data_IF_105394121262
#
_entry.id   IF_105394121262
#
_cell.length_a   1.000
_cell.length_b   1.000
_cell.length_c   1.000
_cell.angle_alpha   90.00
_cell.angle_beta   90.00
_cell.angle_gamma   90.00
#
_symmetry.space_group_name_H-M   'P 1'
#
loop_
_entity.id
_entity.type
_entity.pdbx_description
1 polymer ?
#
# COMPACT_ATOMS: atom_id res chain seq x y z
N UNK A 1 -1.52 -7.25 -15.06
CA UNK A 1 -1.26 -6.23 -13.87
C UNK A 1 -1.25 -6.83 -12.54
N UNK A 2 -0.63 -7.16 -12.07
CA UNK A 2 -0.90 -7.14 -10.62
C UNK A 2 -1.37 -6.17 -9.74
N UNK A 3 -2.38 -6.29 -8.85
CA UNK A 3 -2.88 -5.37 -7.95
C UNK A 3 -2.29 -4.82 -6.64
N UNK A 4 -0.79 -4.95 -6.80
CA UNK A 4 0.20 -4.62 -5.38
C UNK A 4 0.77 -3.17 -5.29
N UNK A 5 0.89 -2.88 -4.01
CA UNK A 5 1.04 -1.51 -4.04
C UNK A 5 2.26 -1.47 -4.18
N UNK A 6 3.32 -0.43 -4.51
CA UNK A 6 4.75 -0.33 -5.11
C UNK A 6 5.59 -0.66 -4.00
N UNK A 7 5.40 0.35 -2.48
CA UNK A 7 6.18 0.77 -1.59
C UNK A 7 5.74 -0.12 -0.76
N UNK A 8 4.23 -1.48 -0.33
CA UNK A 8 4.66 -1.79 0.93
C UNK A 8 4.00 -3.68 0.16
N UNK A 9 4.18 -3.76 -1.26
CA UNK A 9 3.90 -5.07 -1.77
C UNK A 9 2.40 -5.76 -1.68
N UNK A 10 1.87 -4.92 -0.69
CA UNK A 10 0.30 -5.46 -0.22
C UNK A 10 -0.38 -5.76 -1.39
N UNK A 11 -0.66 -6.87 -1.86
CA UNK A 11 -1.94 -6.93 -2.05
C UNK A 11 -3.10 -7.66 -2.39
N UNK A 12 -4.08 -7.90 -3.31
CA UNK A 12 -5.22 -8.54 -2.96
C UNK A 12 -5.13 -9.88 -2.29
N UNK A 13 -6.62 -9.90 -1.22
CA UNK A 13 -6.90 -11.24 -0.84
C UNK A 13 -7.12 -11.96 -0.98
N UNK A 14 -7.75 -13.47 -0.94
CA UNK A 14 -8.72 -14.68 -1.76
C UNK A 14 -9.10 -14.50 -0.25
N UNK A 15 -10.49 -14.48 -0.53
CA UNK A 15 -12.05 -14.68 0.91
C UNK A 15 -12.87 -15.34 0.33
N UNK A 16 -14.04 -15.50 0.76
CA UNK A 16 -15.51 -16.16 0.73
C UNK A 16 -16.43 -14.63 1.10
N UNK A 17 -17.11 -14.50 0.14
CA UNK A 17 -18.52 -14.32 0.72
C UNK A 17 -19.49 -15.21 1.37
N UNK A 18 -20.08 -14.96 2.49
CA UNK A 18 -20.92 -15.85 3.48
C UNK A 18 -22.23 -15.00 3.26
N UNK A 19 -22.78 -16.27 3.04
CA UNK A 19 -24.69 -15.69 3.54
C UNK A 19 -24.94 -16.03 4.88
N UNK A 20 -26.21 -15.21 4.85
CA UNK A 20 -26.80 -16.01 6.19
C UNK A 20 -27.25 -17.76 6.43
N UNK A 21 -27.18 -18.26 5.53
CA UNK A 21 -27.21 -19.32 5.09
C UNK A 21 -25.83 -19.97 4.99
N UNK A 22 -25.03 -19.35 5.76
CA UNK A 22 -23.28 -20.27 5.30
C UNK A 22 -22.85 -20.66 3.95
N UNK A 23 -23.59 -19.97 3.13
CA UNK A 23 -23.26 -20.51 1.39
C UNK A 23 -22.24 -19.61 0.83
N UNK A 24 -20.83 -20.12 0.77
CA UNK A 24 -19.50 -19.39 0.89
C UNK A 24 -19.02 -19.16 -0.91
N UNK A 25 -18.95 -18.04 -1.42
CA UNK A 25 -18.69 -18.13 -2.59
C UNK A 25 -17.30 -17.18 -3.04
N UNK A 26 -16.30 -17.49 -3.78
CA UNK A 26 -14.97 -17.11 -3.66
C UNK A 26 -14.89 -15.87 -3.89
N UNK A 27 -14.33 -14.99 -3.13
CA UNK A 27 -14.10 -13.41 -4.04
C UNK A 27 -12.72 -13.09 -3.54
N UNK A 28 -12.13 -12.16 -4.25
CA UNK A 28 -11.03 -10.86 -4.32
C UNK A 28 -11.26 -9.94 -3.49
N UNK A 29 -10.23 -9.67 -2.50
CA UNK A 29 -10.48 -8.42 -1.83
C UNK A 29 -9.38 -7.81 -2.15
N UNK A 30 -9.43 -7.04 -3.26
CA UNK A 30 -8.40 -5.82 -3.46
C UNK A 30 -8.11 -4.55 -2.44
N UNK A 31 -7.08 -4.41 -3.01
CA UNK A 31 -6.58 -3.32 -2.02
C UNK A 31 -6.82 -1.86 -2.89
N UNK A 32 -7.35 -1.03 -2.28
CA UNK A 32 -7.59 0.45 -2.84
C UNK A 32 -6.05 1.27 -3.07
N UNK A 33 -5.85 1.16 -4.43
CA UNK A 33 -4.58 2.06 -5.12
C UNK A 33 -4.93 3.40 -5.75
N UNK A 34 -4.18 3.94 -5.27
CA UNK A 34 -4.27 5.29 -6.03
C UNK A 34 -3.15 5.71 -7.30
N UNK A 35 -2.66 6.64 -7.95
CA UNK A 35 -2.02 7.61 -8.70
C UNK A 35 -1.71 8.58 -7.68
N UNK A 36 -0.37 8.89 -7.34
CA UNK A 36 -0.68 9.90 -6.58
C UNK A 36 0.59 10.28 -6.73
N UNK A 37 0.91 11.83 -6.68
CA UNK A 37 2.91 12.09 -6.76
C UNK A 37 2.76 12.64 -4.93
N UNK A 38 3.54 11.73 -4.68
CA UNK A 38 4.50 11.78 -3.51
C UNK A 38 5.25 12.63 -3.91
N UNK A 39 5.79 14.08 -2.88
CA UNK A 39 6.83 14.48 -2.41
C UNK A 39 8.09 14.12 -1.63
N UNK A 40 9.07 14.57 -1.51
CA UNK A 40 10.02 13.83 -0.46
C UNK A 40 10.87 14.92 -0.35
N UNK A 41 11.03 15.46 1.28
CA UNK A 41 11.66 16.62 1.23
C UNK A 41 13.33 17.09 1.11
N UNK A 42 13.53 15.44 1.60
CA UNK A 42 15.20 15.61 2.15
C UNK A 42 15.68 15.43 0.32
N UNK A 43 14.96 14.96 -0.74
CA UNK A 43 15.61 14.45 -2.11
C UNK A 43 15.41 15.77 -2.79
N UNK A 44 13.76 16.51 -2.42
CA UNK A 44 13.10 17.76 -3.28
C UNK A 44 12.77 17.37 -4.04
N UNK A 45 12.29 16.00 -4.24
CA UNK A 45 11.78 15.54 -5.53
C UNK A 45 10.45 15.07 -5.34
N UNK A 46 9.77 14.86 -6.79
CA UNK A 46 8.07 14.61 -6.66
C UNK A 46 8.20 12.90 -7.22
N UNK A 47 7.55 12.18 -6.86
CA UNK A 47 7.95 11.18 -7.47
C UNK A 47 6.29 10.56 -7.79
N UNK A 48 6.26 10.06 -8.98
CA UNK A 48 4.74 9.58 -9.38
C UNK A 48 4.58 8.26 -8.84
N UNK A 49 4.14 7.43 -7.90
CA UNK A 49 3.48 6.09 -7.32
C UNK A 49 2.28 5.74 -7.38
N UNK A 50 2.22 4.46 -7.72
CA UNK A 50 1.25 3.70 -7.41
C UNK A 50 0.92 3.30 -5.64
N UNK A 51 -0.20 3.70 -4.92
CA UNK A 51 0.27 3.33 -3.71
C UNK A 51 -0.96 2.94 -2.79
N UNK A 52 -1.37 2.18 -2.02
CA UNK A 52 -1.92 2.03 -1.00
C UNK A 52 -2.73 3.33 -0.18
N UNK A 53 -3.92 3.43 0.23
CA UNK A 53 -4.70 4.51 0.68
C UNK A 53 -3.78 4.10 2.19
N UNK A 54 -3.86 2.99 2.61
CA UNK A 54 -2.92 2.71 3.84
C UNK A 54 -1.66 3.40 4.26
N UNK A 55 -0.90 2.93 3.00
CA UNK A 55 0.15 3.44 2.90
C UNK A 55 0.08 4.98 2.40
N UNK A 56 -0.10 5.90 2.16
CA UNK A 56 -0.48 7.39 2.35
C UNK A 56 -0.20 7.80 3.50
N UNK A 57 -1.12 7.31 4.59
CA UNK A 57 -1.20 7.37 5.86
C UNK A 57 0.29 7.08 6.67
N UNK A 58 0.46 6.07 6.35
CA UNK A 58 2.26 5.59 6.67
C UNK A 58 3.43 6.88 6.45
N UNK A 59 2.93 7.30 5.20
CA UNK A 59 3.58 8.18 4.91
C UNK A 59 3.38 9.42 5.55
N UNK A 60 2.20 9.86 5.91
CA UNK A 60 1.64 11.48 6.17
C UNK A 60 2.81 11.31 7.44
N UNK A 61 2.28 9.88 8.61
CA UNK A 61 3.10 9.53 9.65
C UNK A 61 4.69 9.84 9.97
N UNK A 62 5.13 9.13 8.65
CA UNK A 62 6.39 9.53 8.59
C UNK A 62 7.09 10.73 8.25
N UNK A 63 6.00 11.54 7.35
CA UNK A 63 6.80 13.03 7.17
C UNK A 63 7.96 13.16 5.78
N UNK A 64 8.50 12.13 5.78
CA UNK A 64 9.75 12.29 3.98
C UNK A 64 9.30 10.40 3.60
N UNK A 65 9.87 10.27 2.12
CA UNK A 65 9.61 9.04 1.52
C UNK A 65 11.36 8.39 2.10
N UNK A 66 12.29 9.25 2.06
CA UNK A 66 13.32 8.79 2.85
C UNK A 66 13.26 7.90 4.05
N UNK A 67 12.69 8.84 5.29
CA UNK A 67 12.81 8.41 6.11
C UNK A 67 12.40 7.12 6.57
N UNK A 68 11.17 6.59 5.66
CA UNK A 68 10.49 5.60 5.65
C UNK A 68 11.33 4.42 4.88
N UNK A 69 12.11 4.96 3.93
CA UNK A 69 12.59 3.35 3.13
C UNK A 69 14.08 3.64 4.15
N UNK A 70 14.66 4.51 4.86
CA UNK A 70 15.94 4.28 6.09
C UNK A 70 14.96 3.72 7.04
N UNK A 71 13.79 3.38 7.69
CA UNK A 71 13.32 2.32 8.47
C UNK A 71 13.07 1.29 8.29
N UNK A 72 12.78 0.97 6.71
CA UNK A 72 12.34 0.09 6.47
C UNK A 72 13.59 -0.91 5.97
N UNK A 73 15.18 -0.34 5.74
CA UNK A 73 16.08 -1.07 6.00
C UNK A 73 16.75 -0.97 6.99
N UNK A 74 16.43 -0.69 8.09
CA UNK A 74 16.61 -1.21 9.45
C UNK A 74 16.41 -2.40 9.73
N UNK A 75 15.12 -2.64 9.74
CA UNK A 75 14.29 -3.32 9.91
C UNK A 75 14.29 -4.90 9.10
N UNK A 76 15.10 -4.81 7.79
CA UNK A 76 15.26 -5.72 7.21
C UNK A 76 16.91 -6.23 7.57
N UNK A 77 17.52 -6.05 9.07
CA UNK A 77 18.78 -6.55 9.45
C UNK A 77 18.99 -6.61 10.84
#
# INVERSE_FOLDING_TARGET
MARKCKLSGTGGMAGNRVSHSNRKTRHVQDVNLQNTWIYDPETKQRFRLRVSTSMMRTLSKHGSLSAYLRKQRKKAK
#
